data_IF_273224970102
#
_entry.id   IF_273224970102
#
_cell.length_a   1.000
_cell.length_b   1.000
_cell.length_c   1.000
_cell.angle_alpha   90.00
_cell.angle_beta   90.00
_cell.angle_gamma   90.00
#
_symmetry.space_group_name_H-M   'P 1'
#
loop_
_entity.id
_entity.type
_entity.pdbx_description
1 polymer ?
#
# COMPACT_ATOMS: atom_id res chain seq x y z
N UNK A 1 -1.80 7.75 -22.82
CA UNK A 1 -1.36 8.15 -22.02
C UNK A 1 -0.90 9.82 -21.81
N UNK A 2 -0.39 10.30 -23.05
CA UNK A 2 -0.17 11.79 -23.50
C UNK A 2 -2.17 12.32 -23.57
N UNK A 3 -2.66 11.63 -24.33
CA UNK A 3 -4.24 11.67 -25.17
C UNK A 3 -4.99 11.82 -23.62
N UNK A 4 -4.88 10.75 -23.00
CA UNK A 4 -5.77 10.85 -21.62
C UNK A 4 -5.37 11.75 -20.58
N UNK A 5 -3.94 12.10 -20.52
CA UNK A 5 -4.11 13.35 -19.40
C UNK A 5 -4.44 14.55 -20.17
N UNK A 6 -4.04 14.77 -21.61
CA UNK A 6 -4.92 15.88 -22.41
C UNK A 6 -6.55 16.52 -21.94
N UNK A 7 -7.04 15.12 -22.26
CA UNK A 7 -8.58 14.77 -22.01
C UNK A 7 -8.85 15.01 -20.57
N UNK A 8 -8.35 14.67 -19.80
CA UNK A 8 -8.46 14.89 -18.07
C UNK A 8 -8.01 16.30 -17.65
N UNK A 9 -6.95 17.01 -18.38
CA UNK A 9 -6.96 18.33 -18.01
C UNK A 9 -8.20 18.99 -18.64
N UNK A 10 -8.49 18.84 -20.00
CA UNK A 10 -9.88 19.83 -20.63
C UNK A 10 -10.95 19.41 -20.19
N UNK A 11 -11.09 18.44 -19.62
CA UNK A 11 -12.39 18.21 -18.63
C UNK A 11 -12.13 18.79 -17.72
N UNK A 12 -11.39 18.52 -16.55
CA UNK A 12 -11.32 19.84 -15.64
C UNK A 12 -11.28 21.03 -15.90
N UNK A 13 -11.09 21.39 -16.99
CA UNK A 13 -11.01 23.04 -17.14
C UNK A 13 -12.38 23.30 -17.68
N UNK A 14 -13.29 22.58 -18.54
CA UNK A 14 -14.19 22.72 -18.60
C UNK A 14 -15.49 22.22 -17.57
N UNK A 15 -15.05 21.81 -16.51
CA UNK A 15 -15.96 21.53 -15.38
C UNK A 15 -15.87 23.04 -14.71
N UNK A 16 -14.29 23.24 -14.43
CA UNK A 16 -14.64 24.40 -13.76
C UNK A 16 -14.86 25.95 -14.07
N UNK A 17 -15.12 25.69 -15.52
CA UNK A 17 -16.04 27.05 -16.02
C UNK A 17 -17.70 26.80 -16.13
N UNK A 18 -18.10 25.36 -15.96
CA UNK A 18 -19.56 25.00 -15.60
C UNK A 18 -19.75 25.31 -14.34
N UNK A 19 -18.52 25.33 -13.25
CA UNK A 19 -18.83 25.56 -11.78
C UNK A 19 -18.44 26.96 -11.64
N UNK A 20 -18.39 27.68 -12.08
CA UNK A 20 -18.47 28.88 -11.95
C UNK A 20 -20.07 29.35 -11.44
N UNK A 21 -20.93 28.62 -11.37
CA UNK A 21 -22.15 28.93 -10.69
C UNK A 21 -21.84 28.14 -9.49
N UNK A 22 -20.72 27.41 -8.61
CA UNK A 22 -20.44 27.29 -7.25
C UNK A 22 -19.38 27.73 -6.86
N UNK A 23 -19.04 28.96 -6.22
CA UNK A 23 -17.35 29.19 -6.34
C UNK A 23 -17.04 28.57 -4.99
N UNK A 24 -17.90 27.73 -4.08
CA UNK A 24 -17.14 26.59 -2.89
C UNK A 24 -16.76 25.44 -3.56
N UNK A 25 -17.56 24.72 -4.61
CA UNK A 25 -16.91 23.54 -5.44
C UNK A 25 -15.74 23.94 -6.09
N UNK A 26 -15.83 25.03 -6.71
CA UNK A 26 -14.44 25.25 -7.72
C UNK A 26 -13.02 25.33 -6.57
N UNK A 27 -13.23 26.42 -5.94
CA UNK A 27 -12.38 25.76 -4.63
C UNK A 27 -12.04 24.83 -3.72
N UNK A 28 -12.46 24.23 -3.13
CA UNK A 28 -12.52 22.71 -3.01
C UNK A 28 -11.99 21.89 -4.22
N UNK A 29 -12.40 22.17 -5.39
CA UNK A 29 -11.73 21.43 -6.23
C UNK A 29 -10.49 21.39 -6.48
N UNK A 30 -10.42 22.80 -6.42
CA UNK A 30 -8.46 23.42 -6.78
C UNK A 30 -7.55 23.12 -5.21
N UNK A 31 -8.08 22.84 -4.39
CA UNK A 31 -7.90 22.85 -2.98
C UNK A 31 -7.05 21.08 -3.11
N UNK A 32 -8.29 20.48 -3.63
CA UNK A 32 -7.83 18.69 -4.18
C UNK A 32 -7.34 18.88 -4.86
N UNK A 33 -6.82 19.05 -5.97
CA UNK A 33 -5.79 19.17 -7.10
C UNK A 33 -4.39 19.48 -6.46
N UNK A 34 -4.45 20.68 -5.90
CA UNK A 34 -3.25 21.11 -4.87
C UNK A 34 -2.60 20.03 -3.97
N UNK A 35 -3.55 19.22 -2.90
CA UNK A 35 -3.32 18.73 -2.41
C UNK A 35 -2.84 16.87 -2.74
N UNK A 36 -2.74 17.10 -4.03
CA UNK A 36 -2.77 16.09 -5.17
C UNK A 36 -3.52 14.63 -5.39
N UNK A 37 -4.60 15.38 -5.05
CA UNK A 37 -5.58 13.94 -5.41
C UNK A 37 -6.04 14.31 -6.87
N UNK A 38 -6.74 13.48 -7.88
CA UNK A 38 -6.67 13.32 -8.91
C UNK A 38 -8.26 13.93 -9.09
N UNK A 39 -7.76 14.87 -10.67
CA UNK A 39 -9.41 15.98 -10.81
C UNK A 39 -10.56 14.45 -11.17
N UNK A 40 -10.29 13.07 -11.34
CA UNK A 40 -11.72 12.50 -11.35
C UNK A 40 -12.13 11.73 -9.98
N UNK A 41 -11.09 11.71 -9.11
CA UNK A 41 -12.23 11.77 -7.69
C UNK A 41 -12.43 12.72 -7.35
N UNK A 42 -11.72 13.97 -7.31
CA UNK A 42 -12.23 15.25 -6.54
C UNK A 42 -13.70 15.63 -7.39
N UNK A 43 -13.66 15.20 -8.66
CA UNK A 43 -15.17 15.16 -9.40
C UNK A 43 -16.00 14.79 -8.64
N UNK A 44 -15.51 13.27 -8.92
CA UNK A 44 -16.95 12.61 -8.59
C UNK A 44 -17.21 12.69 -7.14
N UNK A 45 -16.93 12.89 -6.14
CA UNK A 45 -16.84 13.61 -4.45
C UNK A 45 -17.66 14.57 -4.50
N UNK A 46 -17.60 16.19 -5.63
CA UNK A 46 -18.07 17.07 -5.41
C UNK A 46 -19.01 17.09 -5.87
N UNK A 47 -19.56 16.42 -7.39
CA UNK A 47 -21.14 16.03 -8.30
C UNK A 47 -21.94 15.87 -6.94
N UNK A 48 -21.65 15.49 -5.94
CA UNK A 48 -22.45 14.79 -4.56
C UNK A 48 -22.25 15.92 -3.38
N UNK A 49 -22.01 16.42 -3.05
CA UNK A 49 -22.08 17.92 -2.69
C UNK A 49 -23.35 18.43 -2.36
N UNK A 50 -24.41 18.34 -1.10
CA UNK A 50 -25.13 19.11 -0.83
C UNK A 50 -25.00 20.64 -1.43
N UNK A 51 -26.02 20.97 -1.78
CA UNK A 51 -25.44 22.89 -2.11
C UNK A 51 -25.98 23.67 -1.04
N UNK A 52 -26.56 23.29 -0.44
CA UNK A 52 -26.99 23.93 1.18
C UNK A 52 -25.76 24.07 1.93
N UNK A 53 -25.03 23.63 1.75
CA UNK A 53 -23.42 24.09 2.85
C UNK A 53 -22.55 25.01 2.70
N UNK A 54 -22.57 25.68 3.77
CA UNK A 54 -21.62 26.84 3.61
C UNK A 54 -19.95 26.00 3.49
N UNK A 55 -19.41 27.18 3.49
CA UNK A 55 -17.26 27.16 3.21
C UNK A 55 -16.93 25.94 4.22
N UNK A 56 -17.50 25.80 5.25
CA UNK A 56 -16.69 24.99 6.27
C UNK A 56 -17.72 24.32 6.78
N UNK A 57 -19.12 24.32 6.36
CA UNK A 57 -19.37 22.58 6.12
C UNK A 57 -18.96 21.50 5.59
N UNK A 58 -18.96 22.53 3.89
CA UNK A 58 -18.53 22.11 2.76
C UNK A 58 -17.34 20.87 2.93
N UNK A 59 -16.45 21.82 3.88
CA UNK A 59 -14.48 21.05 4.12
C UNK A 59 -15.24 20.12 5.47
N UNK A 60 -15.77 20.19 5.82
CA UNK A 60 -15.86 19.14 6.89
C UNK A 60 -16.63 18.05 6.00
N UNK A 61 -17.63 18.11 5.41
CA UNK A 61 -18.47 17.03 4.26
C UNK A 61 -17.24 15.97 3.48
N UNK A 62 -16.29 17.32 3.32
CA UNK A 62 -15.49 16.46 2.47
C UNK A 62 -14.58 15.86 2.86
N UNK A 63 -13.91 16.15 4.25
CA UNK A 63 -13.00 15.10 5.11
C UNK A 63 -14.02 13.86 5.32
N UNK A 64 -15.24 14.14 5.93
CA UNK A 64 -15.80 13.03 6.32
C UNK A 64 -16.06 12.09 5.19
N UNK A 65 -16.53 12.42 3.48
CA UNK A 65 -16.35 11.53 2.48
C UNK A 65 -14.93 10.89 2.34
N UNK A 66 -13.68 11.67 2.11
CA UNK A 66 -12.49 10.98 2.03
C UNK A 66 -11.92 9.76 3.34
N UNK A 67 -12.84 10.19 4.31
CA UNK A 67 -12.43 9.75 5.58
C UNK A 67 -13.37 8.01 5.41
N UNK A 68 -14.14 8.45 4.87
CA UNK A 68 -15.20 7.09 4.87
C UNK A 68 -15.22 6.06 3.71
N UNK A 69 -14.15 6.80 2.97
CA UNK A 69 -14.15 6.11 1.52
C UNK A 69 -12.78 4.96 1.63
N UNK A 70 -11.43 5.78 2.35
CA UNK A 70 -10.48 5.27 2.80
C UNK A 70 -11.00 3.86 3.83
N UNK A 71 -10.47 2.20 3.08
CA UNK A 71 -10.82 1.27 3.74
C UNK A 71 -9.52 1.10 4.58
N UNK A 72 -9.90 1.07 6.07
CA UNK A 72 -8.27 1.14 6.72
C UNK A 72 -9.02 -0.21 8.07
N UNK A 73 -7.98 -0.83 8.33
CA UNK A 73 -8.26 -1.67 9.66
C UNK A 73 -8.33 -0.56 11.42
N UNK A 74 -8.85 0.31 11.26
CA UNK A 74 -9.14 1.54 12.07
C UNK A 74 -9.91 1.19 13.13
N UNK A 75 -9.48 0.33 14.10
CA UNK A 75 -10.84 -0.15 15.16
C UNK A 75 -10.77 -1.96 15.20
N UNK A 76 -9.88 -2.67 14.37
CA UNK A 76 -9.44 -3.74 14.23
C UNK A 76 -8.14 -3.85 15.21
N UNK A 77 -7.92 -5.76 15.46
CA UNK A 77 -6.32 -5.43 15.44
C UNK A 77 -5.25 -5.29 14.72
N UNK A 78 -4.17 -4.74 15.42
CA UNK A 78 -3.39 -4.49 14.25
C UNK A 78 -2.66 -5.71 14.05
N UNK A 79 -1.92 -5.98 12.28
CA UNK A 79 -1.37 -7.08 12.07
C UNK A 79 -0.51 -7.69 13.22
N UNK A 80 0.11 -7.06 14.01
CA UNK A 80 1.56 -7.74 14.47
C UNK A 80 0.54 -8.22 15.98
N UNK A 81 -0.72 -7.64 16.44
CA UNK A 81 -1.26 -8.34 17.44
C UNK A 81 -2.15 -9.59 16.98
N UNK A 82 -2.71 -9.40 15.46
CA UNK A 82 -3.96 -10.23 14.52
C UNK A 82 -2.95 -11.99 14.49
N UNK A 83 -1.73 -11.33 13.84
CA UNK A 83 -0.60 -12.60 13.61
C UNK A 83 -1.13 -13.18 12.17
N UNK A 84 -0.48 -14.10 11.62
CA UNK A 84 -0.60 -14.97 10.52
C UNK A 84 0.52 -15.17 9.69
N UNK A 85 0.63 -15.39 8.37
CA UNK A 85 1.47 -15.57 7.18
C UNK A 85 1.29 -14.09 6.63
N UNK A 86 2.40 -13.63 6.43
CA UNK A 86 1.83 -12.38 5.37
C UNK A 86 3.50 -12.09 4.34
N UNK A 87 3.30 -11.81 3.31
CA UNK A 87 4.22 -11.65 2.25
C UNK A 87 3.87 -10.17 1.48
N UNK A 88 5.73 -9.48 1.73
CA UNK A 88 4.92 -7.96 1.49
C UNK A 88 6.39 -8.53 0.12
N UNK A 89 4.80 -7.11 -0.94
CA UNK A 89 5.09 -7.53 -1.99
C UNK A 89 5.08 -5.78 -2.73
N UNK A 90 6.13 -6.15 -4.00
CA UNK A 90 5.83 -4.98 -4.40
C UNK A 90 7.24 -4.16 -5.11
N UNK A 91 7.39 -3.04 -5.67
CA UNK A 91 8.13 -2.25 -6.36
C UNK A 91 9.74 -2.16 -6.04
N UNK A 92 10.65 -1.95 -6.11
CA UNK A 92 12.25 -2.33 -5.46
C UNK A 92 12.01 -1.13 -5.25
N UNK A 93 13.18 -1.31 -3.92
CA UNK A 93 13.21 0.06 -3.42
C UNK A 93 11.89 0.82 -2.28
N UNK A 94 10.82 -0.01 -2.21
CA UNK A 94 9.99 1.02 -1.34
C UNK A 94 9.80 0.36 -0.26
N UNK A 95 10.65 -0.13 0.23
CA UNK A 95 10.87 -0.45 1.42
C UNK A 95 10.46 -1.69 2.18
N UNK A 96 9.88 -2.85 1.27
CA UNK A 96 9.81 -4.27 2.10
C UNK A 96 10.59 -4.66 3.10
N UNK A 97 11.75 -5.07 3.03
CA UNK A 97 12.93 -5.74 3.88
C UNK A 97 12.50 -4.69 5.25
N UNK A 98 12.53 -3.02 4.77
CA UNK A 98 12.41 -2.91 6.53
C UNK A 98 11.11 -2.84 7.30
N UNK A 99 10.23 -2.67 6.61
CA UNK A 99 8.79 -2.84 6.40
C UNK A 99 8.36 -4.21 7.55
N UNK A 100 9.20 -5.56 6.82
CA UNK A 100 9.35 -6.52 7.42
C UNK A 100 10.19 -6.32 8.72
N UNK A 101 10.91 -5.35 8.89
CA UNK A 101 11.69 -5.39 10.39
C UNK A 101 10.92 -4.85 11.26
N UNK A 102 10.06 -4.09 10.91
CA UNK A 102 9.23 -3.42 11.78
C UNK A 102 8.02 -4.26 12.44
N UNK A 103 7.49 -4.33 11.38
CA UNK A 103 6.05 -5.85 11.82
C UNK A 103 6.71 -6.68 12.64
N UNK A 104 8.14 -7.21 12.16
CA UNK A 104 8.75 -8.19 13.70
C UNK A 104 9.19 -7.75 14.42
N UNK A 105 9.61 -6.66 14.71
CA UNK A 105 10.04 -5.94 16.11
C UNK A 105 8.88 -5.47 16.66
N UNK A 106 7.62 -5.17 16.30
CA UNK A 106 6.18 -4.84 16.99
C UNK A 106 5.89 -5.87 17.19
N UNK A 107 5.25 -7.12 16.56
CA UNK A 107 5.12 -8.57 16.89
C UNK A 107 5.93 -8.89 18.10
N UNK A 108 7.46 -8.71 17.63
CA UNK A 108 8.38 -9.55 18.93
C UNK A 108 7.92 -8.66 20.18
N UNK A 109 8.10 -7.70 20.37
CA UNK A 109 7.66 -6.59 21.72
C UNK A 109 6.73 -6.96 22.29
N UNK A 110 5.54 -7.37 21.91
CA UNK A 110 4.64 -7.89 21.90
C UNK A 110 4.28 -9.79 22.68
N UNK A 111 4.80 -10.44 22.31
CA UNK A 111 5.16 -11.56 22.12
C UNK A 111 5.97 -12.59 22.40
N UNK A 112 6.77 -11.74 22.18
CA UNK A 112 8.55 -12.51 22.17
C UNK A 112 9.04 -12.61 21.12
N UNK A 113 10.18 -12.51 21.05
CA UNK A 113 11.02 -13.06 19.77
C UNK A 113 11.02 -14.35 18.90
N UNK A 114 10.22 -14.88 20.25
CA UNK A 114 10.04 -17.28 19.75
C UNK A 114 8.85 -16.86 19.29
N UNK A 115 8.06 -15.95 18.73
CA UNK A 115 6.21 -15.52 18.51
C UNK A 115 6.82 -15.48 16.91
N UNK A 116 7.64 -14.67 16.27
CA UNK A 116 7.95 -14.15 14.82
C UNK A 116 8.94 -15.01 14.21
N UNK A 117 8.89 -15.20 13.14
CA UNK A 117 9.16 -16.32 11.91
C UNK A 117 9.69 -15.37 10.55
N UNK A 118 10.50 -14.96 9.87
CA UNK A 118 11.26 -14.49 9.21
C UNK A 118 11.68 -15.19 8.11
N UNK A 119 11.38 -15.21 6.89
CA UNK A 119 11.71 -15.65 5.33
C UNK A 119 11.84 -14.54 4.73
N UNK A 120 12.73 -15.07 3.77
CA UNK A 120 13.33 -14.16 2.41
C UNK A 120 13.48 -14.98 1.41
N UNK A 121 12.55 -14.22 0.33
CA UNK A 121 12.53 -15.05 -1.13
C UNK A 121 13.85 -13.96 -2.10
N UNK A 122 14.66 -13.47 -1.52
CA UNK A 122 15.31 -12.55 -2.25
C UNK A 122 16.60 -13.38 -2.28
N UNK A 123 17.24 -14.46 -3.05
CA UNK A 123 18.03 -14.64 -3.55
C UNK A 123 18.92 -14.13 -4.53
N UNK A 124 18.17 -13.32 -5.24
CA UNK A 124 19.21 -12.54 -6.37
C UNK A 124 20.29 -11.19 -5.92
N UNK A 125 19.42 -10.66 -5.08
CA UNK A 125 20.44 -9.55 -4.56
C UNK A 125 21.31 -9.89 -3.66
N UNK A 126 22.76 -9.57 -4.36
CA UNK A 126 23.57 -9.33 -3.05
C UNK A 126 23.47 -8.20 -2.14
N UNK A 127 23.36 -8.66 -0.69
CA UNK A 127 23.17 -8.34 0.21
C UNK A 127 22.09 -8.66 1.42
N UNK A 128 20.92 -8.54 0.24
CA UNK A 128 19.53 -8.36 0.36
C UNK A 128 19.13 -9.53 1.91
N UNK A 129 19.35 -10.97 1.54
CA UNK A 129 19.26 -11.72 2.52
C UNK A 129 20.19 -11.24 3.97
N UNK A 130 21.25 -10.55 4.00
CA UNK A 130 22.04 -10.55 4.91
C UNK A 130 21.42 -9.08 5.95
N UNK A 131 20.73 -7.89 4.81
CA UNK A 131 19.98 -7.52 5.39
C UNK A 131 19.04 -7.57 6.40
N UNK A 132 18.14 -8.41 6.26
CA UNK A 132 17.18 -9.05 7.04
C UNK A 132 17.48 -10.15 8.01
N UNK A 133 18.61 -10.68 7.54
CA UNK A 133 19.62 -11.35 8.90
C UNK A 133 20.13 -10.77 9.53
N UNK A 134 20.48 -9.14 9.63
CA UNK A 134 20.74 -8.17 10.42
C UNK A 134 19.64 -7.87 11.02
N UNK A 135 18.86 -7.53 10.95
CA UNK A 135 17.48 -6.80 11.41
C UNK A 135 16.97 -8.04 12.51
N UNK A 136 17.41 -9.61 12.05
CA UNK A 136 16.84 -10.84 12.68
C UNK A 136 17.43 -10.96 14.08
N UNK A 137 18.98 -10.06 13.55
CA UNK A 137 20.01 -10.95 14.77
C UNK A 137 19.83 -9.78 15.73
N UNK A 138 19.24 -8.27 15.31
CA UNK A 138 19.23 -7.34 16.14
C UNK A 138 18.14 -7.72 17.48
N UNK A 139 16.79 -8.58 16.53
CA UNK A 139 15.87 -8.66 17.24
C UNK A 139 15.76 -10.23 17.91
N UNK A 140 16.66 -10.94 17.69
CA UNK A 140 16.75 -12.19 18.29
C UNK A 140 16.24 -13.60 17.79
N UNK A 141 16.19 -13.11 16.44
CA UNK A 141 15.01 -14.05 15.30
C UNK A 141 15.86 -14.63 14.26
N UNK A 142 15.87 -15.85 13.80
CA UNK A 142 16.62 -16.38 12.53
C UNK A 142 15.92 -16.01 11.18
N UNK A 143 16.45 -15.41 10.78
CA UNK A 143 16.34 -15.35 8.89
C UNK A 143 16.08 -16.39 8.63
N UNK A 144 14.91 -17.11 7.38
CA UNK A 144 15.80 -18.24 6.95
C UNK A 144 15.42 -18.31 5.60
N UNK A 145 15.99 -18.50 4.30
CA UNK A 145 16.03 -18.73 2.89
C UNK A 145 15.27 -19.41 2.24
N UNK A 146 14.31 -19.68 1.55
CA UNK A 146 13.57 -19.71 0.46
C UNK A 146 13.82 -19.65 -1.08
N UNK A 147 14.05 -20.62 -1.73
CA UNK A 147 14.26 -20.55 -3.21
C UNK A 147 13.45 -20.40 -4.12
N UNK A 148 13.12 -21.84 -3.33
CA UNK A 148 11.62 -21.67 -4.76
C UNK A 148 10.24 -22.17 -3.36
N UNK A 149 9.10 -22.62 -4.40
CA UNK A 149 7.60 -22.93 -3.47
C UNK A 149 8.11 -23.91 -2.19
N UNK A 150 8.55 -24.52 -2.74
CA UNK A 150 8.92 -26.15 -1.64
C UNK A 150 9.33 -25.81 -0.62
N UNK A 151 10.87 -25.29 -0.83
CA UNK A 151 11.50 -24.82 0.50
C UNK A 151 10.26 -23.50 1.21
N UNK A 152 9.57 -22.89 0.66
CA UNK A 152 8.90 -21.80 1.36
C UNK A 152 7.63 -22.57 2.00
N UNK A 153 6.88 -23.85 1.51
CA UNK A 153 6.25 -24.55 2.07
C UNK A 153 6.77 -25.07 3.17
N UNK A 154 7.87 -25.81 3.14
CA UNK A 154 8.68 -26.62 4.14
C UNK A 154 8.90 -25.85 5.19
N UNK A 155 9.40 -24.21 5.20
CA UNK A 155 9.65 -23.49 6.30
C UNK A 155 8.02 -22.98 7.11
N UNK A 156 6.86 -22.69 5.74
CA UNK A 156 5.85 -22.54 6.77
C UNK A 156 5.35 -23.71 7.86
N UNK A 157 5.42 -24.87 6.95
CA UNK A 157 5.68 -25.77 8.78
C UNK A 157 6.01 -25.94 9.49
N UNK A 158 7.84 -25.33 9.31
CA UNK A 158 8.40 -25.55 10.82
C UNK A 158 7.78 -24.07 11.25
N UNK A 159 7.90 -23.42 10.86
CA UNK A 159 7.28 -22.18 11.83
C UNK A 159 6.02 -22.04 12.14
N UNK A 160 4.69 -22.96 11.53
CA UNK A 160 3.64 -22.86 11.83
C UNK A 160 3.16 -23.10 13.45
N UNK A 161 3.87 -22.70 14.27
CA UNK A 161 3.67 -22.52 15.65
C UNK A 161 3.90 -20.67 15.98
N UNK A 162 4.76 -20.34 15.23
CA UNK A 162 4.64 -18.59 15.69
C UNK A 162 3.43 -18.01 15.36
N UNK A 163 3.33 -16.86 15.55
CA UNK A 163 2.17 -15.87 15.96
C UNK A 163 2.14 -15.49 14.51
N UNK A 164 3.23 -14.82 14.07
CA UNK A 164 3.33 -14.14 12.80
C UNK A 164 4.52 -15.18 11.77
N UNK A 165 4.52 -15.15 10.81
CA UNK A 165 5.57 -15.45 9.58
C UNK A 165 5.75 -14.47 8.83
N UNK A 166 6.74 -13.54 8.44
CA UNK A 166 6.72 -12.72 7.30
C UNK A 166 7.94 -12.83 6.37
N UNK A 167 7.27 -13.23 5.33
CA UNK A 167 7.84 -12.87 4.00
C UNK A 167 8.12 -12.06 3.07
N UNK A 168 9.40 -11.62 3.16
CA UNK A 168 10.34 -10.63 2.73
C UNK A 168 10.64 -10.90 0.83
N UNK A 169 10.03 -10.27 -0.40
CA UNK A 169 10.07 -10.39 -1.19
C UNK A 169 11.20 -9.54 -1.80
N UNK A 170 11.65 -10.51 -3.33
CA UNK A 170 12.35 -9.35 -4.17
C UNK A 170 11.25 -8.66 -4.94
N UNK A 171 12.37 -6.89 -4.51
CA UNK A 171 10.91 -6.43 -5.83
C UNK A 171 11.20 -6.64 -6.93
N UNK A 172 10.03 -6.19 -7.68
CA UNK A 172 9.77 -6.35 -9.06
C UNK A 172 9.01 -5.25 -9.93
N UNK A 173 9.19 -4.37 -10.82
CA UNK A 173 8.54 -3.69 -11.43
C UNK A 173 7.15 -4.02 -11.47
N UNK A 174 6.02 -3.54 -11.96
CA UNK A 174 4.66 -3.58 -11.84
C UNK A 174 4.59 -4.19 -13.74
N UNK A 175 5.53 -3.85 -14.64
CA UNK A 175 5.43 -4.70 -16.17
C UNK A 175 6.58 -6.00 -16.19
N UNK A 176 6.85 -5.96 -14.55
CA UNK A 176 8.39 -7.01 -14.84
C UNK A 176 7.66 -8.43 -15.02
N UNK A 177 7.85 -9.60 -15.98
CA UNK A 177 7.70 -10.57 -15.93
C UNK A 177 7.94 -11.77 -15.38
N UNK A 178 9.29 -11.48 -14.10
CA UNK A 178 9.35 -11.95 -13.41
C UNK A 178 8.26 -11.88 -12.03
N UNK A 179 7.36 -10.34 -12.31
CA UNK A 179 6.36 -10.56 -10.79
C UNK A 179 5.72 -12.12 -11.01
N UNK A 180 5.34 -12.50 -11.99
CA UNK A 180 3.92 -13.62 -11.76
C UNK A 180 4.86 -14.49 -11.78
N UNK A 181 6.21 -15.63 -11.79
CA UNK A 181 6.68 -16.44 -10.68
C UNK A 181 7.24 -15.97 -9.64
N UNK A 182 7.66 -15.20 -8.81
CA UNK A 182 7.39 -14.63 -7.75
C UNK A 182 6.23 -14.63 -7.04
N UNK A 183 4.83 -13.87 -7.41
CA UNK A 183 3.30 -14.56 -6.96
C UNK A 183 2.89 -15.68 -7.52
N UNK A 184 3.49 -16.73 -8.07
CA UNK A 184 3.38 -17.97 -8.07
C UNK A 184 3.79 -18.38 -7.28
N UNK A 185 5.19 -18.50 -6.26
CA UNK A 185 6.00 -19.34 -5.38
C UNK A 185 4.69 -18.89 -3.67
N UNK A 186 4.48 -17.38 -3.75
CA UNK A 186 3.85 -17.05 -2.83
C UNK A 186 2.02 -17.60 -3.05
N UNK A 187 1.43 -18.65 -3.89
CA UNK A 187 -0.03 -18.95 -3.69
C UNK A 187 0.03 -20.18 -3.13
N UNK A 188 0.31 -19.91 -2.20
CA UNK A 188 0.31 -21.20 -0.98
C UNK A 188 -0.89 -20.87 -0.14
N UNK A 189 -1.87 -21.77 0.98
CA UNK A 189 -2.82 -21.29 1.92
C UNK A 189 -1.89 -20.44 2.86
N UNK A 190 -3.10 -19.81 3.16
CA UNK A 190 -2.81 -18.69 4.36
C UNK A 190 -1.89 -17.88 4.04
N UNK A 191 -1.32 -17.78 3.23
CA UNK A 191 -0.41 -16.68 2.64
C UNK A 191 -1.00 -15.38 2.62
N UNK A 192 -0.75 -14.36 3.08
CA UNK A 192 -1.65 -12.90 2.69
C UNK A 192 -0.61 -12.27 2.12
N UNK A 193 -0.93 -11.47 1.12
CA UNK A 193 -0.13 -10.77 0.39
C UNK A 193 -0.41 -8.97 1.12
N UNK A 194 0.80 -8.51 1.74
CA UNK A 194 0.39 -6.74 1.54
C UNK A 194 1.67 -6.10 0.97
N UNK A 195 0.92 -5.52 0.28
CA UNK A 195 1.27 -4.58 -0.79
C UNK A 195 2.04 -3.31 -0.26
N UNK A 196 3.33 -3.26 -0.45
CA UNK A 196 3.97 -2.15 0.42
C UNK A 196 4.35 -0.53 -0.62
N UNK A 197 3.68 0.37 -0.24
CA UNK A 197 3.53 1.10 -1.28
C UNK A 197 4.54 2.57 -0.60
N UNK A 198 5.42 3.29 -1.43
CA UNK A 198 5.90 3.98 -0.97
C UNK A 198 4.96 5.54 -1.69
N UNK A 199 4.63 6.22 -0.64
CA UNK A 199 3.77 7.24 -0.28
C UNK A 199 4.26 8.35 -1.14
N UNK A 200 5.33 8.58 -1.46
CA UNK A 200 6.08 9.85 -1.86
C UNK A 200 6.11 9.46 -3.67
N UNK A 201 5.70 8.48 -4.12
CA UNK A 201 5.48 8.38 -5.37
C UNK A 201 4.54 9.35 -6.43
N UNK A 202 5.06 9.42 -7.41
CA UNK A 202 3.61 10.16 -8.59
C UNK A 202 2.20 9.01 -8.27
N UNK A 203 1.13 9.70 -8.88
CA UNK A 203 -0.01 9.20 -8.47
C UNK A 203 -0.37 8.27 -9.76
N UNK A 204 0.84 8.48 -10.85
CA UNK A 204 0.20 7.52 -12.02
C UNK A 204 1.12 6.15 -11.39
N UNK A 205 2.27 6.25 -10.96
CA UNK A 205 3.59 5.38 -10.66
C UNK A 205 2.27 4.25 -9.65
N UNK A 206 1.88 5.00 -8.44
CA UNK A 206 0.97 4.05 -7.62
C UNK A 206 -0.22 3.50 -8.41
N UNK A 207 -1.20 4.37 -9.49
CA UNK A 207 -2.21 3.73 -9.79
C UNK A 207 -1.79 2.49 -10.79
N UNK A 208 -0.54 2.55 -11.37
CA UNK A 208 -0.31 1.37 -12.49
C UNK A 208 0.18 0.28 -11.41
N UNK A 209 0.94 0.41 -10.12
CA UNK A 209 1.51 -0.52 -9.25
C UNK A 209 0.19 -0.97 -8.93
N UNK A 210 -0.56 -0.61 -8.09
CA UNK A 210 -2.30 -0.85 -7.42
C UNK A 210 -2.87 -1.83 -8.75
N UNK A 211 -2.77 -1.07 -9.80
CA UNK A 211 -3.48 -2.16 -11.12
C UNK A 211 -2.74 -3.55 -11.01
N UNK A 212 -1.72 -3.51 -11.16
CA UNK A 212 -0.84 -4.65 -11.45
C UNK A 212 -0.81 -5.75 -10.08
N UNK A 213 -1.07 -5.09 -9.02
CA UNK A 213 -0.86 -6.00 -8.20
C UNK A 213 -2.03 -6.23 -7.77
N UNK A 214 -3.15 -5.84 -7.84
CA UNK A 214 -4.47 -5.82 -7.47
C UNK A 214 -5.39 -7.08 -8.17
N UNK A 215 -4.96 -6.95 -9.48
CA UNK A 215 -5.17 -7.92 -10.44
C UNK A 215 -4.64 -9.60 -10.04
N UNK A 216 -3.52 -9.40 -9.59
CA UNK A 216 -3.17 -10.46 -9.04
C UNK A 216 -3.50 -10.93 -7.39
N UNK A 217 -4.33 -10.71 -6.90
CA UNK A 217 -4.92 -10.54 -5.92
C UNK A 217 -4.57 -9.96 -4.26
N UNK A 218 -3.70 -8.75 -4.43
CA UNK A 218 -3.21 -8.29 -3.07
C UNK A 218 -4.25 -7.22 -3.08
N UNK A 219 -5.03 -7.45 -2.23
CA UNK A 219 -6.39 -6.33 -1.91
C UNK A 219 -5.96 -5.68 -0.06
N UNK A 220 -4.86 -5.82 0.18
CA UNK A 220 -3.94 -5.13 1.70
C UNK A 220 -3.20 -4.14 1.20
N UNK A 221 -2.69 -3.19 1.17
CA UNK A 221 -1.47 -2.04 1.53
C UNK A 221 -0.91 -1.57 2.68
N UNK A 222 0.13 -1.52 2.53
CA UNK A 222 1.02 -0.51 3.47
C UNK A 222 1.63 0.69 3.36
N UNK A 223 1.46 2.06 3.52
CA UNK A 223 2.29 3.28 2.98
C UNK A 223 3.29 2.90 3.80
N UNK A 224 4.53 3.22 2.89
CA UNK A 224 6.00 3.08 3.50
C UNK A 224 6.20 4.30 3.32
N UNK A 225 7.73 5.40 3.86
CA UNK A 225 7.82 6.85 3.38
C UNK A 225 6.93 7.50 3.45
N UNK A 226 6.21 7.42 4.65
CA UNK A 226 5.16 9.06 4.80
C UNK A 226 5.72 9.95 5.19
N UNK A 227 6.81 9.65 5.70
CA UNK A 227 7.72 10.80 6.15
C UNK A 227 8.50 11.73 4.88
N UNK A 228 9.05 11.23 4.08
CA UNK A 228 9.58 11.09 2.80
C UNK A 228 8.75 11.95 1.98
N UNK A 229 6.84 11.98 2.12
CA UNK A 229 6.32 12.75 1.19
C UNK A 229 6.13 14.05 1.61
N UNK A 230 6.11 14.55 0.24
CA UNK A 230 5.43 16.16 0.58
C UNK A 230 4.08 15.87 0.70
N UNK A 231 3.34 14.98 -0.07
CA UNK A 231 1.49 15.01 -0.25
C UNK A 231 1.45 13.33 0.04
N UNK A 232 0.61 13.32 1.07
CA UNK A 232 -0.17 12.44 0.85
C UNK A 232 -1.15 11.67 -0.24
N UNK A 233 -2.14 12.89 -0.48
CA UNK A 233 -2.95 12.87 -1.67
C UNK A 233 -2.77 11.68 -2.52
N UNK A 234 -2.00 11.83 -3.29
CA UNK A 234 -1.71 11.10 -4.70
C UNK A 234 -1.83 9.81 -3.95
N UNK A 235 -1.29 9.16 -2.73
CA UNK A 235 -1.30 7.99 -2.40
C UNK A 235 -3.11 7.77 -1.80
N UNK A 236 -3.20 8.59 -0.93
CA UNK A 236 -4.69 8.02 -0.91
C UNK A 236 -5.81 8.36 -1.79
N UNK A 237 -5.81 8.71 -2.53
CA UNK A 237 -6.61 8.69 -3.81
C UNK A 237 -6.49 7.24 -4.54
N UNK A 238 -5.02 7.03 -4.43
CA UNK A 238 -4.48 5.73 -5.24
C UNK A 238 -5.46 4.57 -4.23
N UNK A 239 -5.65 4.77 -2.95
CA UNK A 239 -6.23 3.81 -2.12
C UNK A 239 -7.24 3.51 -2.47
N UNK A 240 -8.06 4.88 -2.34
CA UNK A 240 -9.69 4.92 -2.28
C UNK A 240 -9.93 4.47 -3.90
N UNK A 241 -9.62 4.46 -5.03
CA UNK A 241 -10.24 4.36 -6.11
C UNK A 241 -9.97 3.00 -6.58
N UNK A 242 -8.58 2.41 -5.85
CA UNK A 242 -8.81 0.61 -6.04
C UNK A 242 -9.14 0.01 -5.16
N UNK A 243 -9.77 0.76 -4.07
CA UNK A 243 -10.26 0.31 -3.17
C UNK A 243 -9.69 -0.94 -2.31
N UNK A 244 -8.32 -0.45 -1.84
CA UNK A 244 -7.32 -1.38 -1.42
C UNK A 244 -7.56 -0.58 0.63
N UNK A 245 -7.82 -2.09 1.25
CA UNK A 245 -7.43 -1.74 2.75
C UNK A 245 -5.94 -1.63 3.16
N UNK A 246 -6.32 -0.31 3.83
CA UNK A 246 -4.97 0.04 4.33
C UNK A 246 -4.79 -0.37 5.63
N UNK A 247 -3.50 -1.09 6.09
CA UNK A 247 -3.06 -1.73 7.10
C UNK A 247 -1.89 -1.60 8.08
#
# INVERSE_FOLDING_TARGET
>A
AMKDLIEDRFNTLSWLGQARQNPIQSNLMLKMIRAGYSPSLARAILERMPEDLDASESVRWLMDVLERNLRTDAGERPLYEEGGIYALVGSTGVGKTTTTAKLAAMCARIHGPGSVGLITLDSYRVGAHDQLRTYGRMLGIVAHLAHDRAALQDLLGLLGSKKMVLIDTTGVAPRDPRKRDMLDVLNLPHVNRLLVLNAGCHGDTLDETLTAFKTDGSQQAILSKVDEAVKLGPALDALIRHQMVLR
#
